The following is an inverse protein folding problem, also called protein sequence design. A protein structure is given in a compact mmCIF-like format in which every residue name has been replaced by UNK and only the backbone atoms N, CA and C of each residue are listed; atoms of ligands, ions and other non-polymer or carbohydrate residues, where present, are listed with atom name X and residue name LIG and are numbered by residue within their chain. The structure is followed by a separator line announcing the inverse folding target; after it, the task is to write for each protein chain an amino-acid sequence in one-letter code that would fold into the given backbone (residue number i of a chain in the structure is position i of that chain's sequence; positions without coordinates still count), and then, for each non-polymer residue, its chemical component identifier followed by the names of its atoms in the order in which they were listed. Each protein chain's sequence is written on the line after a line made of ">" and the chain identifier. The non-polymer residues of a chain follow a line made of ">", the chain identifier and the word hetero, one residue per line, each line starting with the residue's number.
data_IF_498484167941
#
_entry.id   IF_498484167941
#
_cell.length_a   1.000
_cell.length_b   1.000
_cell.length_c   1.000
_cell.angle_alpha   90.00
_cell.angle_beta   90.00
_cell.angle_gamma   90.00
#
_symmetry.space_group_name_H-M   'P 1'
#
loop_
_entity.id
_entity.type
_entity.pdbx_description
1 polymer ?
#
# COMPACT_ATOMS: atom_id res chain seq x y z
N UNK A 1 -24.96 1.49 -1.48
CA UNK A 1 -24.86 2.32 -0.82
C UNK A 1 -23.51 3.36 -0.38
N UNK A 2 -23.40 4.13 -1.46
CA UNK A 2 -21.96 4.83 -1.34
C UNK A 2 -22.52 6.12 -1.20
N UNK A 3 -22.18 6.86 0.05
CA UNK A 3 -22.33 8.33 0.11
C UNK A 3 -21.15 8.54 0.96
N UNK A 4 -19.74 8.03 0.64
CA UNK A 4 -18.99 8.67 1.57
C UNK A 4 -17.84 9.49 0.55
N UNK A 5 -17.60 9.85 -0.64
CA UNK A 5 -17.07 10.82 -1.06
C UNK A 5 -17.15 11.41 -2.21
N UNK A 6 -17.48 12.82 -2.56
CA UNK A 6 -18.07 13.24 -3.78
C UNK A 6 -16.66 13.75 -4.75
N UNK A 7 -16.97 13.40 -5.66
CA UNK A 7 -15.36 13.55 -6.66
C UNK A 7 -15.13 14.80 -6.74
N UNK A 8 -14.57 15.15 -6.38
CA UNK A 8 -13.47 16.22 -7.03
C UNK A 8 -13.31 17.30 -5.33
N UNK A 9 -13.13 17.21 -4.47
CA UNK A 9 -12.58 18.19 -3.84
C UNK A 9 -11.17 17.71 -3.90
N UNK A 10 -10.14 19.05 -4.36
CA UNK A 10 -8.76 19.23 -4.08
C UNK A 10 -8.86 19.36 -2.68
N UNK A 11 -7.95 18.45 -1.90
CA UNK A 11 -7.96 18.47 -0.76
C UNK A 11 -6.96 19.85 -1.20
N UNK A 12 -7.74 21.04 -0.52
CA UNK A 12 -6.75 22.07 0.04
C UNK A 12 -6.16 22.23 1.03
N UNK A 13 -4.66 21.45 0.93
CA UNK A 13 -3.62 21.38 2.54
C UNK A 13 -3.71 23.15 3.16
N UNK A 14 -3.65 23.75 2.13
CA UNK A 14 -3.50 25.13 2.40
C UNK A 14 -4.30 25.70 3.97
N UNK A 15 -5.55 24.60 3.94
CA UNK A 15 -6.85 24.80 5.19
C UNK A 15 -6.33 24.08 6.36
N UNK A 16 -5.24 23.28 6.09
CA UNK A 16 -4.76 22.30 7.36
C UNK A 16 -3.30 23.16 7.54
N UNK A 17 -3.41 24.01 9.22
CA UNK A 17 -2.60 23.90 9.73
C UNK A 17 -0.80 23.51 10.02
N UNK A 18 -1.12 22.48 10.38
CA UNK A 18 -0.13 21.18 10.03
C UNK A 18 0.61 21.10 9.40
N UNK A 19 0.28 21.59 7.61
CA UNK A 19 1.03 21.41 6.65
C UNK A 19 1.21 22.73 6.10
N UNK A 20 1.18 23.28 6.60
CA UNK A 20 1.38 25.40 5.82
C UNK A 20 2.47 25.41 5.79
N UNK A 21 3.69 24.91 6.56
CA UNK A 21 4.95 24.91 6.29
C UNK A 21 5.40 24.14 4.84
N UNK A 22 4.97 23.13 4.86
CA UNK A 22 5.10 22.01 3.75
C UNK A 22 4.38 22.19 1.92
N UNK A 23 4.13 23.23 2.08
CA UNK A 23 3.52 23.31 0.41
C UNK A 23 4.54 24.21 -0.53
N UNK A 24 5.49 24.10 -0.01
CA UNK A 24 6.97 24.45 -0.89
C UNK A 24 7.53 23.35 -1.74
N UNK A 25 6.91 22.50 -1.67
CA UNK A 25 7.45 21.07 -2.10
C UNK A 25 5.68 20.23 -2.99
N UNK A 26 5.19 20.50 -3.09
CA UNK A 26 3.57 20.11 -3.97
C UNK A 26 4.22 18.92 -4.58
N UNK A 27 3.85 17.91 -4.16
CA UNK A 27 3.91 16.61 -5.37
C UNK A 27 2.26 16.15 -5.38
N UNK A 28 2.48 15.52 -7.76
CA UNK A 28 1.25 15.19 -7.77
C UNK A 28 0.59 14.23 -7.31
N UNK A 29 -0.96 14.30 -7.04
CA UNK A 29 -1.65 13.16 -6.29
C UNK A 29 -3.02 12.75 -7.48
N UNK A 30 -2.67 11.68 -7.83
CA UNK A 30 -3.67 10.54 -8.43
C UNK A 30 -4.50 9.84 -7.92
N UNK A 31 -6.01 10.39 -7.85
CA UNK A 31 -7.24 9.21 -7.86
C UNK A 31 -7.17 8.60 -8.75
N UNK A 32 -7.32 6.98 -8.36
CA UNK A 32 -7.49 5.99 -9.91
C UNK A 32 -8.90 5.30 -9.35
N UNK A 33 -9.94 5.93 -10.23
CA UNK A 33 -11.08 4.76 -9.83
C UNK A 33 -11.39 3.82 -10.41
N UNK A 34 -12.46 3.05 -10.21
CA UNK A 34 -12.32 1.51 -10.93
C UNK A 34 -11.95 0.62 -10.67
N UNK A 35 -11.11 0.64 -9.82
CA UNK A 35 -9.86 -0.61 -9.54
C UNK A 35 -10.59 -1.58 -8.14
N UNK A 36 -10.47 -2.46 -8.19
CA UNK A 36 -10.76 -3.87 -7.68
C UNK A 36 -10.77 -3.62 -6.21
N UNK A 37 -11.75 -3.17 -5.26
CA UNK A 37 -11.91 -3.45 -3.82
C UNK A 37 -12.07 -4.57 -3.32
N UNK A 38 -11.07 -4.44 -2.28
CA UNK A 38 -11.68 -5.91 -1.08
C UNK A 38 -12.95 -5.88 -0.56
N UNK A 39 -13.82 -6.97 -0.55
CA UNK A 39 -14.79 -7.43 -0.20
C UNK A 39 -15.40 -7.65 0.84
N UNK A 40 -16.42 -6.56 1.16
CA UNK A 40 -16.74 -5.91 2.74
C UNK A 40 -17.10 -7.24 3.57
N UNK A 41 -16.02 -7.01 4.66
CA UNK A 41 -15.65 -7.99 6.00
C UNK A 41 -14.54 -8.70 5.53
N UNK A 42 -13.84 -8.29 5.02
CA UNK A 42 -12.65 -9.57 4.20
C UNK A 42 -11.27 -9.13 5.02
N UNK A 43 -10.92 -9.98 6.39
CA UNK A 43 -9.48 -9.72 6.61
C UNK A 43 -7.69 -9.43 5.86
N UNK A 44 -8.29 -9.40 4.65
CA UNK A 44 -6.77 -9.49 3.60
C UNK A 44 -6.66 -7.51 3.30
N UNK A 45 -6.94 -6.84 4.15
CA UNK A 45 -6.54 -5.23 3.75
C UNK A 45 -4.51 -5.38 3.40
N UNK A 46 -3.89 -6.26 3.85
CA UNK A 46 -2.89 -5.61 4.03
C UNK A 46 -2.49 -6.58 2.50
N UNK A 47 -2.47 -7.74 2.24
CA UNK A 47 -1.89 -8.57 0.73
C UNK A 47 -2.72 -7.50 -0.15
N UNK A 48 -3.76 -6.98 -0.03
CA UNK A 48 -4.68 -6.36 -1.20
C UNK A 48 -3.45 -4.56 -1.44
N UNK A 49 -3.63 -4.22 0.20
CA UNK A 49 -2.68 -2.86 -0.17
C UNK A 49 -0.71 -3.42 -0.66
N UNK A 50 -0.48 -4.70 -0.16
CA UNK A 50 1.49 -4.68 -1.00
C UNK A 50 0.80 -5.14 -2.20
N UNK A 51 -0.35 -5.88 -2.88
CA UNK A 51 -0.39 -6.17 -4.30
C UNK A 51 -0.18 -5.03 -5.01
N UNK A 52 -1.47 -3.70 -4.61
CA UNK A 52 -1.59 -2.69 -5.48
C UNK A 52 0.12 -1.86 -5.20
N UNK A 53 0.64 -2.26 -4.09
CA UNK A 53 1.96 -1.03 -4.19
C UNK A 53 2.90 -1.97 -4.89
N UNK A 54 2.92 -3.42 -5.52
CA UNK A 54 3.57 -4.03 -6.14
C UNK A 54 3.12 -3.45 -7.79
N UNK A 55 2.29 -3.84 -8.02
CA UNK A 55 1.63 -3.47 -9.52
C UNK A 55 1.79 -1.63 -9.78
N UNK A 56 2.05 -0.84 -9.01
CA UNK A 56 2.31 0.21 -9.03
C UNK A 56 4.13 0.63 -9.04
N UNK A 57 4.82 -0.17 -9.10
CA UNK A 57 6.18 0.05 -8.79
C UNK A 57 6.26 -1.13 -9.94
N UNK A 58 5.60 -1.63 -10.45
CA UNK A 58 6.15 -2.48 -12.01
C UNK A 58 5.27 -1.57 -13.10
N UNK A 59 4.83 -0.59 -12.64
CA UNK A 59 4.26 0.00 -13.89
C UNK A 59 2.73 -0.44 -14.29
N UNK A 60 2.63 -1.21 -13.91
CA UNK A 60 1.46 -2.46 -14.54
C UNK A 60 0.00 -1.76 -14.04
N UNK A 61 -0.66 -1.69 -15.10
CA UNK A 61 -2.31 -1.88 -14.87
C UNK A 61 -2.87 -2.60 -13.64
N UNK A 62 -4.00 -2.12 -12.80
CA UNK A 62 -4.34 -2.69 -11.32
C UNK A 62 -5.39 -3.34 -12.13
N UNK A 63 -5.64 -4.82 -11.92
CA UNK A 63 -7.15 -5.73 -12.19
C UNK A 63 -8.26 -4.96 -11.98
N UNK A 64 -9.16 -4.25 -12.75
CA UNK A 64 -10.23 -3.85 -12.29
C UNK A 64 -11.62 -5.14 -12.20
N UNK A 65 -11.57 -6.15 -12.15
CA UNK A 65 -12.00 -7.95 -12.31
C UNK A 65 -12.44 -7.90 -10.62
N UNK A 66 -11.37 -7.69 -10.07
CA UNK A 66 -11.11 -8.12 -8.33
C UNK A 66 -9.91 -8.76 -8.69
N UNK A 67 -9.29 -8.78 -7.12
CA UNK A 67 -8.12 -9.38 -7.15
C UNK A 67 -8.11 -10.98 -6.08
N UNK A 68 -7.64 -11.98 -6.79
CA UNK A 68 -8.23 -13.47 -6.12
C UNK A 68 -7.55 -13.19 -4.85
N UNK A 69 -8.31 -13.20 -3.77
CA UNK A 69 -7.76 -13.24 -2.25
C UNK A 69 -7.12 -14.19 -1.90
N UNK A 70 -7.58 -15.51 -2.37
CA UNK A 70 -7.23 -16.37 -2.11
C UNK A 70 -5.43 -16.52 -2.95
N UNK A 71 -5.08 -16.05 -3.91
CA UNK A 71 -4.02 -16.01 -4.91
C UNK A 71 -3.25 -15.02 -3.63
N UNK A 72 -3.68 -13.93 -3.68
CA UNK A 72 -2.72 -12.66 -2.61
C UNK A 72 -2.27 -13.20 -1.35
N UNK A 73 -2.98 -14.31 -0.89
CA UNK A 73 -2.74 -14.59 0.53
C UNK A 73 -1.50 -15.26 0.43
N UNK A 74 -1.33 -16.59 -0.86
CA UNK A 74 -0.61 -17.75 -1.36
C UNK A 74 0.59 -17.20 -1.81
N UNK A 75 0.88 -16.27 -2.07
CA UNK A 75 1.63 -15.28 -2.75
C UNK A 75 2.41 -14.74 -1.25
N UNK A 76 1.39 -13.76 -0.81
CA UNK A 76 1.74 -13.45 0.87
C UNK A 76 2.43 -14.03 1.76
N UNK A 77 2.19 -15.27 1.85
CA UNK A 77 2.70 -16.13 2.34
C UNK A 77 4.05 -16.82 2.01
N UNK A 78 4.70 -17.14 1.00
CA UNK A 78 5.77 -17.42 -0.51
C UNK A 78 6.17 -15.90 0.21
N UNK A 79 5.99 -14.97 0.19
CA UNK A 79 7.43 -13.87 0.63
C UNK A 79 6.98 -14.05 2.01
N UNK A 80 6.51 -13.94 2.85
CA UNK A 80 6.62 -14.21 4.48
C UNK A 80 8.04 -14.98 4.64
N UNK A 81 7.67 -16.19 3.89
CA UNK A 81 8.19 -17.70 4.28
C UNK A 81 9.86 -17.72 3.75
N UNK A 82 9.95 -16.91 2.35
CA UNK A 82 11.52 -16.72 1.42
C UNK A 82 12.46 -15.87 2.92
N UNK A 83 11.45 -14.57 3.16
CA UNK A 83 12.15 -13.11 4.29
C UNK A 83 12.50 -14.38 5.32
N UNK A 84 11.91 -14.90 5.80
CA UNK A 84 12.05 -16.07 6.99
C UNK A 84 13.45 -16.74 6.82
N UNK A 85 13.17 -17.55 5.65
CA UNK A 85 14.94 -18.20 5.49
C UNK A 85 15.92 -17.54 5.14
N UNK A 86 15.99 -15.93 4.17
CA UNK A 86 16.84 -14.96 4.16
C UNK A 86 17.59 -14.73 5.54
N UNK A 87 16.41 -14.21 6.86
CA UNK A 87 17.13 -13.63 7.84
C UNK A 87 17.05 -15.04 9.02
N UNK A 88 16.87 -15.98 8.73
CA UNK A 88 17.59 -17.30 9.44
C UNK A 88 18.77 -17.45 8.80
N UNK A 89 18.83 -16.98 7.37
CA UNK A 89 20.71 -17.61 7.41
C UNK A 89 21.57 -16.50 7.36
N UNK A 90 21.00 -15.69 7.41
CA UNK A 90 21.90 -14.10 8.00
C UNK A 90 21.69 -14.16 9.32
N UNK A 91 22.67 -14.63 10.08
CA UNK A 91 23.55 -14.32 11.46
C UNK A 91 22.73 -12.35 11.34
N UNK A 92 21.99 -12.07 12.83
CA UNK A 92 21.77 -10.19 12.91
C UNK A 92 23.20 -10.26 13.25
N UNK A 93 24.72 -9.99 12.65
CA UNK A 93 25.70 -9.23 12.97
C UNK A 93 25.16 -7.59 13.46
N UNK A 94 24.37 -7.77 14.57
CA UNK A 94 24.61 -5.99 14.81
C UNK A 94 25.84 -5.74 15.50
N UNK A 95 26.57 -5.04 14.74
CA UNK A 95 28.20 -4.13 15.24
C UNK A 95 27.72 -3.37 16.14
N UNK A 96 26.44 -3.04 16.91
CA UNK A 96 26.76 -2.65 17.53
C UNK A 96 27.69 -2.67 19.05
N UNK A 97 28.70 -2.00 18.79
CA UNK A 97 29.56 -1.86 20.38
C UNK A 97 28.99 -0.77 20.79
N UNK A 98 28.86 -1.34 22.31
CA UNK A 98 27.99 -0.18 23.24
C UNK A 98 29.12 0.75 23.57
N UNK A 99 29.18 2.22 23.69
CA UNK A 99 30.38 2.90 24.34
C UNK A 99 30.71 2.46 25.93
#
# INVERSE_FOLDING_TARGET
>A
MSGFLDPKVRTDWSMIEAYRDKMGNPFDVQYVEGIAQQTIGSLNCDPYIAAYAEYLSDGLQIPNDGLDARLLRKRYVALLWKYGEMKAQKPYASDIKDP
#
